data_IF_505287233920
#
_entry.id   IF_505287233920
#
_cell.length_a   1.000
_cell.length_b   1.000
_cell.length_c   1.000
_cell.angle_alpha   90.00
_cell.angle_beta   90.00
_cell.angle_gamma   90.00
#
_symmetry.space_group_name_H-M   'P 1'
#
loop_
_entity.id
_entity.type
_entity.pdbx_description
1 polymer ?
#
# COMPACT_ATOMS: atom_id res chain seq x y z
N UNK A 1 -21.97 -1.71 -13.77
CA UNK A 1 -20.39 -0.96 -13.47
C UNK A 1 -20.25 -1.31 -12.07
N UNK A 2 -19.89 -1.60 -11.61
CA UNK A 2 -18.89 -1.68 -9.78
C UNK A 2 -18.80 -0.77 -9.19
N UNK A 3 -19.53 -0.66 -8.23
CA UNK A 3 -19.43 0.78 -7.41
C UNK A 3 -18.05 0.91 -6.69
N UNK A 4 -17.63 2.02 -7.09
CA UNK A 4 -16.15 2.31 -6.51
C UNK A 4 -16.38 3.13 -5.31
N UNK A 5 -15.82 1.88 -4.00
CA UNK A 5 -16.27 3.06 -2.44
C UNK A 5 -14.73 3.42 -2.14
N UNK A 6 -13.77 3.07 -2.76
CA UNK A 6 -12.03 3.89 -2.75
C UNK A 6 -12.02 4.89 -3.13
N UNK A 7 -11.77 5.55 -2.36
CA UNK A 7 -11.54 7.49 -2.85
C UNK A 7 -10.42 7.45 -3.13
N UNK A 8 -9.86 7.84 -4.52
CA UNK A 8 -8.56 8.29 -5.21
C UNK A 8 -8.46 9.53 -5.66
N UNK A 9 -7.01 9.82 -6.06
CA UNK A 9 -6.71 11.13 -6.26
C UNK A 9 -5.57 11.21 -7.54
N UNK A 10 -6.27 11.55 -8.67
CA UNK A 10 -4.76 11.22 -9.65
C UNK A 10 -4.36 12.95 -10.10
N UNK A 11 -2.71 12.90 -9.39
CA UNK A 11 -2.01 13.85 -9.90
C UNK A 11 -1.45 14.24 -10.90
N UNK A 12 -0.70 15.50 -11.07
CA UNK A 12 -0.64 15.78 -12.27
C UNK A 12 1.17 15.37 -12.07
N UNK A 13 1.51 14.96 -13.35
CA UNK A 13 3.23 13.88 -13.15
C UNK A 13 3.74 13.66 -14.85
N UNK A 14 4.79 13.82 -14.59
CA UNK A 14 5.54 13.15 -16.31
C UNK A 14 5.41 11.60 -16.27
N UNK A 15 5.19 11.07 -17.25
CA UNK A 15 5.60 9.28 -17.58
C UNK A 15 4.76 8.60 -17.18
N UNK A 16 4.35 7.38 -17.18
CA UNK A 16 3.65 6.82 -16.48
C UNK A 16 2.87 6.54 -15.25
N UNK A 17 1.15 6.43 -15.26
CA UNK A 17 1.02 6.24 -14.02
C UNK A 17 1.72 5.05 -12.63
N UNK A 18 1.72 5.62 -11.48
CA UNK A 18 1.61 4.90 -10.19
C UNK A 18 0.45 4.76 -9.13
N UNK A 19 0.25 3.83 -9.49
CA UNK A 19 -1.09 3.96 -8.33
C UNK A 19 -0.48 3.17 -6.47
N UNK A 20 -0.64 4.24 -5.36
CA UNK A 20 0.08 4.29 -4.26
C UNK A 20 -0.68 4.20 -2.87
N UNK A 21 -0.63 3.15 -2.26
CA UNK A 21 -1.36 2.80 -1.76
C UNK A 21 -0.58 2.40 -0.13
N UNK A 22 -1.25 3.71 0.97
CA UNK A 22 -0.93 3.49 2.64
C UNK A 22 -0.96 2.35 3.07
N UNK A 23 -0.98 2.58 4.55
CA UNK A 23 -0.95 1.55 5.24
C UNK A 23 -2.00 1.43 5.96
N UNK A 24 -2.18 0.69 7.24
CA UNK A 24 -3.48 0.80 7.63
C UNK A 24 -3.19 1.92 9.43
N UNK A 25 -4.30 2.19 9.47
CA UNK A 25 -4.33 3.67 10.18
C UNK A 25 -3.60 5.16 9.91
N UNK A 26 -3.43 4.84 8.33
CA UNK A 26 -2.82 5.92 7.48
C UNK A 26 -3.59 6.56 6.60
N UNK A 27 -3.19 7.42 5.80
CA UNK A 27 -3.76 8.14 4.57
C UNK A 27 -3.34 8.70 3.74
N UNK A 28 -3.97 9.41 2.22
CA UNK A 28 -2.82 9.78 1.52
C UNK A 28 -1.45 11.06 1.55
N UNK A 29 -1.93 10.95 3.14
CA UNK A 29 -0.44 12.06 4.01
C UNK A 29 0.75 11.35 3.91
N UNK A 30 0.41 9.95 4.15
CA UNK A 30 1.57 9.15 3.94
C UNK A 30 2.54 9.30 3.47
N UNK A 31 1.91 10.10 1.92
CA UNK A 31 3.02 9.83 0.92
C UNK A 31 3.17 11.60 0.30
N UNK A 32 3.04 12.35 1.12
CA UNK A 32 3.84 13.85 0.86
C UNK A 32 4.72 14.25 0.25
N UNK A 33 5.60 13.62 1.53
CA UNK A 33 7.30 13.69 1.29
C UNK A 33 7.94 12.68 0.12
N UNK A 34 7.05 12.07 -0.93
CA UNK A 34 7.47 11.47 -1.80
C UNK A 34 6.91 12.11 -3.30
N UNK A 35 5.96 12.57 -3.03
CA UNK A 35 5.00 13.29 -4.23
C UNK A 35 5.72 13.40 -5.60
N UNK A 36 6.32 14.63 -4.78
CA UNK A 36 7.75 15.74 -5.11
C UNK A 36 8.56 15.52 -6.46
N UNK A 37 9.26 14.22 -5.54
CA UNK A 37 9.91 13.33 -6.52
C UNK A 37 9.71 12.67 -7.73
N UNK A 38 8.47 11.55 -7.12
CA UNK A 38 7.69 11.27 -8.12
C UNK A 38 7.21 11.89 -9.63
N UNK A 39 6.31 12.47 -9.18
CA UNK A 39 5.96 13.21 -10.00
C UNK A 39 6.65 14.22 -11.14
N UNK A 40 8.21 14.06 -10.69
CA UNK A 40 8.91 14.00 -12.09
C UNK A 40 9.48 12.85 -13.16
N UNK A 41 8.68 12.10 -12.71
CA UNK A 41 9.24 10.44 -13.54
C UNK A 41 7.59 9.24 -14.01
N UNK A 42 6.63 10.15 -12.92
CA UNK A 42 5.33 8.96 -13.07
C UNK A 42 4.19 10.29 -12.58
N UNK A 43 2.93 9.83 -12.60
CA UNK A 43 1.31 10.44 -12.45
C UNK A 43 0.98 9.70 -11.16
N UNK A 44 1.05 10.10 -9.89
CA UNK A 44 1.00 9.39 -9.04
C UNK A 44 -0.77 9.26 -9.06
N UNK A 45 -1.28 8.14 -8.89
CA UNK A 45 -2.92 7.93 -8.28
C UNK A 45 -3.12 7.10 -6.87
N UNK A 46 -3.20 8.31 -5.87
CA UNK A 46 -3.48 7.91 -4.42
C UNK A 46 -4.31 7.08 -3.94
N UNK A 47 -4.57 6.42 -3.77
CA UNK A 47 -5.56 5.59 -3.41
C UNK A 47 -5.47 5.31 -1.95
N UNK A 48 -7.08 5.53 -1.33
CA UNK A 48 -7.40 5.25 0.28
C UNK A 48 -7.96 4.20 0.57
N UNK A 49 -7.71 3.66 1.61
CA UNK A 49 -8.41 2.01 1.54
C UNK A 49 -9.20 2.40 2.33
N UNK A 50 -10.72 1.29 2.67
CA UNK A 50 -11.72 1.72 2.95
C UNK A 50 -11.46 2.23 4.39
N UNK A 51 -12.41 2.74 5.21
CA UNK A 51 -12.77 3.30 6.21
C UNK A 51 -11.15 4.50 6.87
N UNK A 52 -10.90 4.77 5.94
CA UNK A 52 -9.42 5.39 5.85
C UNK A 52 -9.92 7.00 5.33
N UNK A 53 -9.43 8.39 5.74
CA UNK A 53 -9.55 9.22 4.70
C UNK A 53 -10.80 9.40 4.37
N UNK A 54 -11.03 10.07 2.77
CA UNK A 54 -12.02 9.81 1.94
C UNK A 54 -12.70 9.05 1.46
N UNK A 55 -12.16 7.19 1.82
CA UNK A 55 -13.12 6.22 1.70
C UNK A 55 -14.03 5.99 1.94
N UNK A 56 -15.16 5.51 1.52
CA UNK A 56 -16.47 4.96 1.92
C UNK A 56 -16.44 3.96 3.14
N UNK A 57 -17.16 3.61 4.10
CA UNK A 57 -17.12 2.63 5.06
C UNK A 57 -18.39 1.79 4.98
N UNK A 58 -18.18 1.04 3.72
CA UNK A 58 -19.72 0.43 4.00
C UNK A 58 -20.36 -0.92 4.63
N UNK A 59 -21.41 -0.65 4.94
CA UNK A 59 -21.70 -2.23 6.03
C UNK A 59 -21.65 -3.82 5.97
N UNK A 60 -21.66 -3.52 4.15
CA UNK A 60 -21.17 -5.14 3.58
C UNK A 60 -19.89 -5.42 4.00
N UNK A 61 -19.98 -6.01 4.34
CA UNK A 61 -18.80 -7.55 4.91
C UNK A 61 -18.20 -7.94 3.60
N UNK A 62 -18.59 -8.13 2.54
CA UNK A 62 -18.28 -8.74 1.15
C UNK A 62 -17.02 -7.75 0.70
N UNK A 63 -17.37 -6.22 0.84
CA UNK A 63 -16.23 -5.43 0.05
C UNK A 63 -14.95 -5.58 0.97
N UNK A 64 -14.96 -5.53 2.22
CA UNK A 64 -13.60 -5.42 2.77
C UNK A 64 -12.80 -6.83 2.58
N UNK A 65 -12.77 -7.60 1.26
CA UNK A 65 -11.96 -8.91 0.87
C UNK A 65 -10.62 -8.52 0.32
N UNK A 66 -9.89 -9.28 0.49
CA UNK A 66 -8.70 -8.46 -0.47
C UNK A 66 -8.98 -8.27 -1.90
N UNK A 67 -9.74 -9.04 -1.87
CA UNK A 67 -10.07 -10.10 -4.00
C UNK A 67 -11.36 -8.19 -3.97
N UNK A 68 -11.75 -7.85 -3.51
CA UNK A 68 -12.58 -6.63 -3.92
C UNK A 68 -11.59 -5.87 -4.14
N UNK A 69 -10.74 -5.16 -3.14
CA UNK A 69 -9.56 -3.90 -3.12
C UNK A 69 -8.84 -4.91 -4.88
N UNK A 70 -8.71 -5.74 -5.16
CA UNK A 70 -8.33 -6.11 -6.59
C UNK A 70 -8.95 -5.49 -7.85
N UNK A 71 -10.42 -6.08 -7.89
CA UNK A 71 -11.30 -5.67 -8.68
C UNK A 71 -11.70 -4.49 -8.70
N UNK A 72 -11.48 -3.33 -7.50
CA UNK A 72 -11.65 -1.69 -7.07
C UNK A 72 -10.52 -1.18 -7.85
N UNK A 73 -9.67 -1.67 -7.68
CA UNK A 73 -8.03 -1.35 -8.38
C UNK A 73 -8.42 -1.54 -9.92
N UNK A 74 -8.55 -2.19 -10.12
CA UNK A 74 -8.72 -2.48 -12.37
C UNK A 74 -10.05 -1.59 -12.33
N UNK A 75 -10.94 -1.44 -11.67
CA UNK A 75 -12.39 -0.38 -12.04
C UNK A 75 -11.64 0.63 -11.90
N UNK A 76 -10.44 1.51 -11.16
CA UNK A 76 -10.01 2.50 -11.11
C UNK A 76 -8.91 2.77 -12.54
N UNK A 77 -8.21 2.02 -12.78
CA UNK A 77 -7.28 2.08 -13.81
C UNK A 77 -8.14 1.85 -14.65
N UNK A 78 -8.99 1.11 -14.97
CA UNK A 78 -9.88 1.48 -16.46
C UNK A 78 -10.31 2.54 -16.79
N UNK A 79 -11.52 2.98 -15.76
CA UNK A 79 -11.86 4.55 -15.50
C UNK A 79 -10.93 5.19 -15.99
N UNK A 80 -9.54 5.53 -15.29
CA UNK A 80 -8.88 6.50 -15.74
C UNK A 80 -8.27 5.85 -16.73
N UNK A 81 -8.48 5.36 -17.63
CA UNK A 81 -8.21 4.49 -19.47
C UNK A 81 -6.32 4.31 -19.66
N UNK A 82 -5.79 4.02 -17.95
CA UNK A 82 -4.48 3.58 -17.97
C UNK A 82 -4.18 2.06 -18.58
N UNK A 83 -3.50 1.68 -19.24
CA UNK A 83 -3.12 0.47 -19.86
C UNK A 83 -2.28 -0.25 -19.05
N UNK A 84 -1.26 0.16 -18.54
CA UNK A 84 -0.70 -0.06 -17.52
C UNK A 84 -0.05 0.58 -16.51
N UNK A 85 0.35 0.52 -15.32
CA UNK A 85 0.80 1.26 -14.26
C UNK A 85 1.93 0.76 -13.19
N UNK A 86 2.79 1.53 -12.49
CA UNK A 86 3.24 1.29 -11.51
C UNK A 86 2.42 0.83 -10.32
N UNK A 87 2.90 -0.06 -9.45
CA UNK A 87 2.37 0.13 -8.03
C UNK A 87 3.28 0.43 -6.79
N UNK A 88 2.76 1.19 -5.48
CA UNK A 88 3.95 1.24 -4.62
C UNK A 88 3.18 0.98 -3.68
N UNK A 89 3.47 0.18 -2.47
CA UNK A 89 2.66 0.04 -1.24
C UNK A 89 3.24 -0.25 -0.17
N UNK A 90 2.69 0.33 0.55
CA UNK A 90 3.41 0.83 2.38
C UNK A 90 2.35 -0.57 2.79
N UNK A 91 2.79 -1.25 4.05
CA UNK A 91 2.71 -2.21 5.01
C UNK A 91 1.55 -3.37 4.15
N UNK A 92 0.27 -2.56 4.91
CA UNK A 92 -1.06 -2.93 4.34
C UNK A 92 -1.23 -2.94 2.88
N UNK A 93 -0.84 -1.56 2.37
CA UNK A 93 -0.90 -1.69 0.77
C UNK A 93 -0.19 -1.85 -0.11
N UNK A 94 1.03 -2.78 0.47
CA UNK A 94 1.77 -3.54 -0.09
C UNK A 94 1.14 -4.90 -0.14
N UNK A 95 0.45 -5.69 0.71
CA UNK A 95 0.02 -6.77 0.73
C UNK A 95 -1.24 -6.64 -0.74
N UNK A 96 -1.89 -5.43 -0.64
CA UNK A 96 -2.78 -5.49 -1.83
C UNK A 96 -2.63 -5.10 -3.22
N UNK A 97 -1.20 -4.20 -3.26
CA UNK A 97 -0.34 -4.18 -4.34
C UNK A 97 -0.04 -5.55 -5.23
N UNK A 98 0.52 -6.14 -3.81
CA UNK A 98 1.22 -7.45 -4.47
C UNK A 98 0.15 -8.57 -5.09
N UNK A 99 -1.02 -8.15 -4.31
CA UNK A 99 -2.08 -9.39 -4.76
C UNK A 99 -2.73 -8.85 -6.24
N UNK A 100 -2.68 -8.13 -6.57
CA UNK A 100 -3.26 -7.39 -7.37
C UNK A 100 -1.96 -7.50 -8.80
N UNK A 101 -1.42 -7.51 -8.70
CA UNK A 101 0.27 -8.08 -9.33
C UNK A 101 0.51 -9.35 -10.29
N UNK A 102 -0.19 -10.02 -8.73
CA UNK A 102 -0.12 -11.50 -8.96
C UNK A 102 -1.45 -12.10 -9.81
N UNK A 103 -2.48 -10.99 -9.71
CA UNK A 103 -4.00 -11.26 -10.28
C UNK A 103 -3.61 -10.27 -11.69
N UNK A 104 -3.16 -9.80 -11.90
CA UNK A 104 -3.16 -8.95 -13.24
C UNK A 104 -1.60 -8.43 -13.58
N UNK A 105 -0.89 -9.44 -13.70
CA UNK A 105 0.61 -9.36 -13.66
C UNK A 105 1.03 -8.00 -15.60
N UNK A 106 -0.14 -8.48 -16.29
CA UNK A 106 -0.28 -8.20 -17.89
C UNK A 106 -0.65 -6.30 -17.63
N UNK A 107 -1.01 -5.75 -16.77
CA UNK A 107 -1.47 -4.81 -16.33
C UNK A 107 -0.41 -4.10 -15.63
N UNK A 108 0.68 -4.75 -14.61
CA UNK A 108 1.54 -3.67 -14.02
C UNK A 108 3.08 -3.69 -14.78
N UNK A 109 3.69 -2.72 -14.41
CA UNK A 109 5.03 -2.23 -15.35
C UNK A 109 6.30 -2.92 -14.69
N UNK A 110 5.90 -2.03 -13.16
CA UNK A 110 6.78 -2.78 -12.30
C UNK A 110 5.97 -2.55 -10.80
N UNK A 111 6.66 -3.11 -9.17
CA UNK A 111 5.98 -2.66 -8.12
C UNK A 111 7.04 -2.71 -6.99
N UNK A 112 6.74 -1.72 -6.31
CA UNK A 112 7.70 -1.41 -5.41
C UNK A 112 6.42 -1.18 -4.01
N UNK A 113 7.41 -2.20 -3.13
CA UNK A 113 6.64 -2.76 -1.34
C UNK A 113 7.61 -2.07 -0.80
N UNK A 114 7.30 -1.87 0.43
CA UNK A 114 8.37 -1.72 1.71
C UNK A 114 7.53 -2.93 2.47
N UNK A 115 8.37 -2.37 3.99
CA UNK A 115 7.77 -3.19 5.40
C UNK A 115 6.54 -3.69 5.55
N UNK A 116 6.12 -5.09 5.18
CA UNK A 116 5.07 -5.67 5.86
C UNK A 116 4.89 -6.41 6.14
N UNK A 117 4.33 -7.01 8.00
CA UNK A 117 4.90 -7.75 8.23
C UNK A 117 3.08 -9.05 7.88
N UNK A 118 2.35 -8.23 6.74
CA UNK A 118 0.86 -9.16 6.61
C UNK A 118 0.79 -9.51 5.25
N UNK A 119 1.83 -8.81 4.62
CA UNK A 119 2.15 -9.31 2.98
C UNK A 119 2.96 -10.95 2.81
N UNK A 120 3.97 -11.73 3.53
CA UNK A 120 4.40 -12.61 3.49
C UNK A 120 4.44 -13.13 4.61
N UNK A 121 3.15 -12.91 5.47
CA UNK A 121 2.73 -13.44 6.61
C UNK A 121 2.84 -15.35 6.21
N UNK A 122 3.74 -15.91 7.62
CA UNK A 122 3.49 -16.89 7.31
C UNK A 122 2.69 -17.41 8.32
N UNK A 123 1.84 -19.10 8.22
CA UNK A 123 0.90 -19.62 8.84
C UNK A 123 0.53 -19.71 9.83
N UNK A 124 1.52 -19.44 11.21
CA UNK A 124 1.53 -19.10 12.41
C UNK A 124 1.34 -18.00 12.89
N UNK A 125 1.38 -16.68 12.21
CA UNK A 125 1.37 -15.52 12.32
C UNK A 125 -0.61 -15.15 12.07
N UNK A 126 -0.75 -15.65 10.56
CA UNK A 126 -2.14 -15.61 10.60
C UNK A 126 -2.98 -16.88 11.16
N UNK A 127 -2.93 -17.80 11.44
CA UNK A 127 -3.25 -18.52 12.79
C UNK A 127 -3.91 -17.42 13.68
N UNK A 128 -2.64 -17.03 14.60
CA UNK A 128 -2.72 -16.31 15.44
C UNK A 128 -3.34 -14.88 15.36
N UNK A 129 -3.53 -14.17 13.98
CA UNK A 129 -4.45 -13.37 13.38
C UNK A 129 -5.75 -13.70 13.18
N UNK A 130 -6.34 -14.16 12.73
CA UNK A 130 -7.51 -15.31 12.71
C UNK A 130 -8.01 -15.40 13.96
N UNK A 131 -7.65 -16.18 15.16
CA UNK A 131 -7.96 -15.98 16.27
C UNK A 131 -7.90 -14.46 16.89
N UNK A 132 -7.44 -13.74 17.06
CA UNK A 132 -7.74 -12.13 17.49
C UNK A 132 -8.61 -10.89 16.63
N UNK A 133 -8.87 -11.39 15.77
CA UNK A 133 -9.55 -10.39 14.07
C UNK A 133 -11.04 -9.97 15.27
N UNK A 134 -11.58 -10.86 15.90
CA UNK A 134 -13.03 -10.02 16.45
C UNK A 134 -12.61 -9.55 17.43
N UNK A 135 -11.84 -10.04 18.61
CA UNK A 135 -11.17 -8.82 19.57
C UNK A 135 -11.01 -7.59 18.83
N UNK A 136 -10.09 -7.50 17.88
CA UNK A 136 -9.27 -6.49 17.33
C UNK A 136 -10.77 -5.53 17.24
N UNK A 137 -12.03 -6.36 16.54
CA UNK A 137 -12.83 -5.30 15.56
C UNK A 137 -13.57 -4.52 16.95
N UNK A 138 -14.03 -5.86 17.62
CA UNK A 138 -14.98 -5.14 18.83
C UNK A 138 -13.91 -4.05 19.39
N UNK A 139 -12.66 -4.00 19.53
CA UNK A 139 -12.01 -2.86 20.36
C UNK A 139 -11.94 -1.41 19.34
N UNK A 140 -12.25 -1.90 18.26
CA UNK A 140 -12.54 -0.52 17.48
C UNK A 140 -13.70 -0.19 17.74
N UNK A 141 -14.97 -1.30 17.79
CA UNK A 141 -16.09 -0.91 17.66
C UNK A 141 -16.83 -0.08 19.30
N UNK A 142 -16.30 -0.62 20.15
CA UNK A 142 -15.98 -0.02 21.64
C UNK A 142 -15.29 0.98 21.75
N UNK A 143 -13.90 1.30 21.26
CA UNK A 143 -12.96 2.37 21.53
C UNK A 143 -13.67 3.57 20.61
N UNK A 144 -14.23 3.43 19.75
CA UNK A 144 -14.10 4.65 18.92
C UNK A 144 -12.88 5.43 18.48
N UNK A 145 -12.91 6.64 18.02
CA UNK A 145 -11.62 7.50 18.30
C UNK A 145 -10.41 7.22 19.24
N UNK A 146 -10.63 7.26 20.10
CA UNK A 146 -10.09 7.55 21.62
C UNK A 146 -9.18 5.99 21.66
N UNK A 147 -9.91 4.45 20.89
CA UNK A 147 -9.56 3.46 20.76
C UNK A 147 -8.26 3.18 19.90
N UNK A 148 -8.74 4.60 18.92
CA UNK A 148 -7.45 4.55 18.09
C UNK A 148 -6.33 4.65 18.26
N UNK A 149 -6.56 6.09 18.88
CA UNK A 149 -5.30 6.53 19.16
C UNK A 149 -4.32 5.73 20.13
N UNK A 150 -5.29 5.70 20.93
CA UNK A 150 -4.52 3.79 22.15
C UNK A 150 -3.60 3.25 21.17
N UNK A 151 -3.72 2.67 19.80
CA UNK A 151 -3.17 1.76 19.28
C UNK A 151 -1.44 1.92 19.44
N UNK A 152 -0.74 0.65 19.31
CA UNK A 152 0.68 1.27 18.65
C UNK A 152 1.12 1.48 17.78
N UNK A 153 0.31 1.64 16.71
CA UNK A 153 0.63 1.41 15.31
C UNK A 153 -0.32 2.78 14.96
N UNK A 154 -0.91 3.51 15.92
CA UNK A 154 -1.33 4.99 15.84
C UNK A 154 -0.43 5.89 15.16
N UNK A 155 -0.36 6.95 14.42
CA UNK A 155 0.54 7.87 14.45
C UNK A 155 0.99 9.04 15.33
N UNK A 156 0.05 9.02 16.07
CA UNK A 156 0.76 10.34 17.19
C UNK A 156 1.69 9.50 17.98
N UNK A 157 1.99 7.81 17.74
CA UNK A 157 2.43 7.23 18.59
C UNK A 157 4.06 6.91 17.94
N UNK A 158 4.38 7.47 16.49
CA UNK A 158 5.10 7.05 15.89
C UNK A 158 6.63 8.06 15.73
N UNK A 159 7.11 7.93 16.94
CA UNK A 159 8.09 8.81 17.55
C UNK A 159 9.69 8.84 16.18
N UNK A 160 9.73 7.82 15.60
CA UNK A 160 10.60 8.34 14.45
C UNK A 160 9.78 9.45 13.25
N UNK A 161 8.79 9.59 12.99
CA UNK A 161 8.22 9.96 12.11
C UNK A 161 8.74 11.94 12.16
N UNK A 162 9.17 12.04 11.11
CA UNK A 162 9.06 13.77 10.96
C UNK A 162 7.88 14.53 11.47
N UNK A 163 8.06 15.74 12.37
CA UNK A 163 6.87 16.08 13.19
C UNK A 163 5.95 16.66 11.87
N UNK A 164 6.23 17.47 10.94
CA UNK A 164 5.16 17.62 10.00
C UNK A 164 4.15 16.63 9.02
N UNK A 165 4.93 15.46 8.98
CA UNK A 165 4.32 14.04 8.72
C UNK A 165 3.52 13.24 9.64
N UNK A 166 4.16 13.40 10.68
CA UNK A 166 3.36 12.79 11.79
C UNK A 166 2.17 13.61 12.30
N UNK A 167 2.14 14.83 11.91
CA UNK A 167 0.82 15.90 12.40
C UNK A 167 0.02 15.77 11.17
N UNK A 168 0.57 15.96 9.55
CA UNK A 168 -0.56 15.61 9.21
C UNK A 168 -0.81 14.27 8.77
N UNK A 169 -0.60 13.11 9.31
CA UNK A 169 -1.35 11.67 10.14
C UNK A 169 -2.16 11.79 10.62
N UNK A 170 -2.19 12.48 12.01
CA UNK A 170 -2.28 12.82 12.99
C UNK A 170 -3.90 13.66 12.86
N UNK A 171 -3.99 14.46 11.85
CA UNK A 171 -5.17 15.01 11.49
C UNK A 171 -5.71 14.37 10.66
N UNK A 172 -5.31 13.53 9.66
CA UNK A 172 -6.08 12.94 9.07
C UNK A 172 -6.83 11.39 9.91
N UNK A 173 -6.18 11.15 10.43
CA UNK A 173 -6.65 10.13 11.43
C UNK A 173 -8.29 10.57 12.13
N UNK A 174 -8.35 11.83 11.99
CA UNK A 174 -9.62 12.29 12.52
C UNK A 174 -10.68 11.66 11.26
N UNK A 175 -10.10 11.34 10.02
CA UNK A 175 -11.15 10.57 9.34
C UNK A 175 -11.52 9.06 9.32
N UNK A 176 -10.62 8.58 9.99
CA UNK A 176 -10.41 6.94 10.33
C UNK A 176 -11.98 6.73 10.96
N UNK A 177 -12.53 5.76 10.41
CA UNK A 177 -14.25 5.17 10.56
C UNK A 177 -14.02 4.51 11.50
N UNK A 178 -14.32 3.99 12.96
CA UNK A 178 -14.00 2.59 13.77
C UNK A 178 -14.60 1.45 13.05
N UNK A 179 -16.01 1.89 12.71
CA UNK A 179 -16.54 0.52 12.10
C UNK A 179 -16.04 0.07 11.11
N UNK A 180 -15.98 0.34 10.39
CA UNK A 180 -15.21 0.20 8.99
C UNK A 180 -13.79 -0.64 8.91
N UNK A 181 -13.12 0.26 10.12
CA UNK A 181 -11.76 -0.30 10.44
C UNK A 181 -12.30 -2.34 11.25
N UNK A 182 -13.08 -1.97 11.89
CA UNK A 182 -13.83 -3.06 12.13
C UNK A 182 -13.94 -4.19 11.22
N UNK A 183 -14.27 -3.79 10.26
CA UNK A 183 -14.63 -4.53 9.17
C UNK A 183 -13.33 -5.11 8.23
N UNK A 184 -12.63 -4.16 8.36
CA UNK A 184 -10.94 -4.05 8.09
C UNK A 184 -10.19 -5.50 8.61
N UNK A 185 -10.39 -5.11 10.07
CA UNK A 185 -9.85 -6.34 11.26
C UNK A 185 -10.53 -7.79 10.28
N UNK A 186 -11.73 -7.88 10.52
CA UNK A 186 -12.37 -9.06 10.26
C UNK A 186 -12.34 -10.11 9.01
N UNK A 187 -12.12 -8.72 8.17
CA UNK A 187 -12.78 -9.02 6.86
C UNK A 187 -11.45 -8.96 5.86
N UNK A 188 -9.92 -8.39 5.92
CA UNK A 188 -9.45 -7.75 5.19
C UNK A 188 -7.99 -8.78 6.13
N UNK A 189 -7.54 -8.17 6.89
CA UNK A 189 -6.28 -8.33 7.37
C UNK A 189 -5.57 -9.88 7.53
N UNK A 190 -7.03 -10.61 7.80
CA UNK A 190 -6.62 -12.26 8.33
C UNK A 190 -5.89 -13.17 7.07
N UNK A 191 -6.48 -12.45 5.49
CA UNK A 191 -6.43 -13.33 4.24
C UNK A 191 -5.42 -11.95 3.40
N UNK A 192 -4.66 -11.32 3.96
CA UNK A 192 -3.44 -10.38 3.06
C UNK A 192 -2.83 -11.22 2.67
N UNK A 193 -2.06 -12.26 3.49
CA UNK A 193 -0.96 -12.20 2.62
C UNK A 193 -0.93 -13.17 1.53
N UNK A 194 -0.04 -12.92 0.49
CA UNK A 194 0.75 -13.68 -0.76
C UNK A 194 1.72 -14.62 -0.53
N UNK A 195 1.84 -14.75 0.48
CA UNK A 195 3.65 -15.73 0.72
C UNK A 195 3.22 -17.00 -0.31
N UNK A 196 2.66 -17.68 -0.06
CA UNK A 196 2.21 -19.21 -0.86
C UNK A 196 2.33 -18.94 -2.19
N UNK A 197 2.08 -17.73 -2.95
CA UNK A 197 1.83 -17.32 -4.44
C UNK A 197 3.47 -16.26 -4.52
N UNK A 198 4.04 -15.59 -4.23
CA UNK A 198 4.88 -14.63 -3.81
C UNK A 198 6.03 -15.06 -5.33
N UNK A 199 6.12 -16.18 -5.10
CA UNK A 199 7.41 -17.20 -6.25
C UNK A 199 6.78 -17.30 -7.45
N UNK A 200 5.75 -17.06 -7.69
CA UNK A 200 4.88 -17.32 -9.04
C UNK A 200 4.69 -15.61 -10.23
N UNK A 201 5.03 -14.45 -9.24
CA UNK A 201 5.38 -13.46 -9.63
C UNK A 201 6.37 -13.12 -10.96
N UNK A 202 5.45 -12.30 -11.90
CA UNK A 202 6.47 -12.06 -13.15
C UNK A 202 6.57 -10.89 -13.31
N UNK A 203 5.93 -9.84 -12.25
CA UNK A 203 6.49 -8.32 -12.17
C UNK A 203 7.26 -8.22 -12.10
N UNK A 204 8.51 -7.18 -12.08
CA UNK A 204 9.82 -6.49 -11.21
C UNK A 204 9.43 -6.34 -10.29
N UNK A 205 10.10 -6.43 -9.25
CA UNK A 205 9.55 -5.97 -7.70
C UNK A 205 11.33 -5.47 -7.37
N UNK A 206 11.01 -4.24 -6.73
CA UNK A 206 11.70 -3.33 -5.97
C UNK A 206 10.97 -3.24 -4.29
N UNK A 207 11.70 -3.98 -3.78
CA UNK A 207 11.89 -3.50 -1.77
C UNK A 207 12.71 -2.68 -1.37
N UNK A 208 12.23 -1.56 -1.17
CA UNK A 208 13.10 -0.99 -0.25
C UNK A 208 12.49 -1.07 1.53
N UNK A 209 13.70 -1.80 2.41
CA UNK A 209 13.50 -2.19 3.02
C UNK A 209 14.11 -1.00 4.85
N UNK A 210 13.66 -1.11 5.42
CA UNK A 210 13.87 -0.06 6.50
C UNK A 210 14.48 -1.61 7.54
N UNK A 211 15.58 -1.90 7.76
CA UNK A 211 16.57 -2.71 8.67
C UNK A 211 16.30 -2.71 10.27
N UNK A 212 15.80 -1.44 10.56
CA UNK A 212 15.24 -1.29 12.04
C UNK A 212 14.18 -2.28 12.42
N UNK A 213 13.39 -1.95 11.49
CA UNK A 213 11.93 -3.18 12.29
C UNK A 213 12.29 -4.55 11.97
N UNK A 214 12.83 -4.99 13.43
CA UNK A 214 12.90 -6.28 13.61
C UNK A 214 11.91 -7.49 13.29
N UNK A 215 10.86 -6.90 13.15
CA UNK A 215 9.43 -7.87 13.20
C UNK A 215 9.64 -8.09 11.72
N UNK A 216 9.75 -7.30 10.64
CA UNK A 216 9.98 -7.41 9.13
C UNK A 216 10.77 -8.59 9.12
N UNK A 217 12.20 -9.02 9.69
CA UNK A 217 13.20 -9.58 9.33
C UNK A 217 13.06 -10.63 8.70
N UNK A 218 12.02 -11.89 9.47
CA UNK A 218 11.58 -13.29 8.78
C UNK A 218 10.97 -12.93 7.63
N UNK A 219 10.29 -12.02 6.95
CA UNK A 219 9.21 -11.82 5.82
C UNK A 219 10.43 -11.19 4.88
N UNK A 220 11.27 -10.42 5.49
CA UNK A 220 12.58 -10.09 4.64
C UNK A 220 13.37 -11.07 4.00
N UNK A 221 13.84 -12.23 4.75
CA UNK A 221 14.37 -13.54 4.10
C UNK A 221 13.73 -13.88 3.42
N UNK A 222 12.28 -14.23 3.97
CA UNK A 222 11.67 -15.11 2.51
C UNK A 222 11.48 -14.30 1.68
N UNK A 223 11.52 -12.81 1.37
CA UNK A 223 11.15 -12.57 0.10
C UNK A 223 12.58 -12.46 -0.74
N UNK A 224 13.35 -12.18 -0.14
CA UNK A 224 14.91 -12.46 -0.76
C UNK A 224 14.72 -13.61 -1.19
N UNK A 225 14.46 -15.01 -0.75
CA UNK A 225 14.80 -16.24 -1.15
C UNK A 225 13.71 -16.79 -2.21
N UNK A 226 12.73 -16.31 -2.03
CA UNK A 226 11.55 -16.48 -3.29
C UNK A 226 10.51 -15.75 -4.11
N UNK A 227 11.04 -14.40 -4.13
CA UNK A 227 10.42 -13.57 -5.07
C UNK A 227 11.39 -13.27 -6.04
N UNK A 228 11.28 -13.71 -7.04
CA UNK A 228 12.29 -14.23 -8.31
C UNK A 228 12.82 -12.29 -8.89
N UNK A 229 14.07 -12.01 -8.96
CA UNK A 229 15.18 -10.87 -9.60
C UNK A 229 14.59 -9.74 -8.50
N UNK A 230 14.29 -10.06 -7.50
CA UNK A 230 14.20 -8.89 -6.70
C UNK A 230 15.13 -8.06 -5.99
N UNK A 231 14.59 -6.48 -6.63
CA UNK A 231 15.68 -5.50 -5.91
C UNK A 231 15.64 -5.01 -4.95
N UNK A 232 16.75 -5.49 -3.75
CA UNK A 232 16.43 -4.96 -2.57
C UNK A 232 17.19 -3.80 -2.23
N UNK A 233 16.89 -2.58 -1.69
CA UNK A 233 17.13 -1.25 -1.09
C UNK A 233 17.31 -1.33 0.47
N UNK A 234 18.45 -1.84 1.05
CA UNK A 234 17.80 -1.91 2.77
C UNK A 234 18.00 -0.17 3.47
N UNK A 235 17.66 0.40 4.12
CA UNK A 235 17.85 1.53 4.54
C UNK A 235 17.74 1.84 6.25
N UNK A 236 18.38 2.19 6.91
CA UNK A 236 18.33 2.72 8.49
C UNK A 236 17.27 3.23 8.76
N UNK A 237 15.74 2.70 8.33
CA UNK A 237 14.27 2.97 8.89
C UNK A 237 13.93 1.83 9.60
N UNK A 238 12.67 2.29 10.02
CA UNK A 238 11.87 1.34 10.87
C UNK A 238 10.51 1.00 9.90
N UNK A 239 9.45 0.98 10.48
CA UNK A 239 8.13 0.47 9.51
C UNK A 239 8.03 1.42 8.15
N UNK A 240 7.44 2.64 8.54
CA UNK A 240 7.49 4.00 7.41
C UNK A 240 8.56 4.39 6.81
N UNK A 241 9.77 3.25 5.77
CA UNK A 241 10.37 3.98 5.19
C UNK A 241 10.74 4.45 4.71
N UNK A 242 8.68 5.02 3.59
CA UNK A 242 8.86 6.04 2.70
C UNK A 242 8.77 8.03 3.48
N UNK A 243 8.56 7.13 4.86
CA UNK A 243 9.01 8.67 5.57
C UNK A 243 10.23 9.14 5.90
N UNK A 244 10.66 8.16 6.94
CA UNK A 244 11.73 8.20 7.81
C UNK A 244 13.28 8.14 7.02
N UNK A 245 13.18 7.39 6.02
CA UNK A 245 14.10 7.97 4.81
C UNK A 245 13.60 8.43 3.84
N UNK A 246 12.81 9.33 3.59
CA UNK A 246 12.45 10.21 2.28
C UNK A 246 13.19 10.41 1.36
N UNK A 247 14.07 10.31 1.46
CA UNK A 247 15.08 10.94 0.45
C UNK A 247 16.02 9.51 -0.57
N UNK A 248 16.08 9.03 -0.08
CA UNK A 248 16.71 7.30 0.03
C UNK A 248 15.68 6.86 -0.74
N UNK A 249 14.48 6.79 -0.15
CA UNK A 249 13.32 5.96 -0.56
C UNK A 249 13.10 6.42 -2.48
N UNK A 250 12.65 7.93 -1.95
CA UNK A 250 12.44 8.57 -3.41
C UNK A 250 13.51 8.75 -4.86
N UNK A 251 14.74 8.23 -4.48
CA UNK A 251 16.03 8.45 -5.07
C UNK A 251 15.79 6.70 -5.51
N UNK A 252 15.49 5.60 -4.57
CA UNK A 252 15.46 4.18 -5.46
C UNK A 252 14.36 4.03 -6.07
N UNK A 253 12.64 4.50 -5.42
CA UNK A 253 11.60 5.31 -6.70
C UNK A 253 11.37 5.37 -8.00
N UNK A 254 12.40 6.68 -7.83
CA UNK A 254 12.68 7.32 -9.23
C UNK A 254 13.63 6.61 -9.94
N UNK A 255 14.41 5.83 -9.57
CA UNK A 255 15.37 4.97 -10.63
C UNK A 255 14.80 4.21 -11.21
N UNK A 256 13.81 3.09 -10.03
CA UNK A 256 13.17 1.86 -10.35
C UNK A 256 12.68 1.88 -11.76
N UNK A 257 11.46 3.35 -11.34
CA UNK A 257 10.19 4.01 -12.46
C UNK A 257 11.33 4.35 -13.58
N UNK A 258 12.48 4.95 -13.83
CA UNK A 258 13.09 5.19 -15.22
C UNK A 258 13.56 4.04 -15.63
N UNK A 259 14.16 2.79 -15.07
CA UNK A 259 14.60 1.88 -15.21
C UNK A 259 13.03 1.17 -16.30
N UNK A 260 12.51 0.84 -15.83
CA UNK A 260 11.51 0.08 -16.27
C UNK A 260 10.29 0.68 -17.06
N UNK A 261 10.13 2.30 -17.46
CA UNK A 261 9.71 2.87 -18.21
C UNK A 261 10.42 3.12 -19.41
N UNK A 262 11.45 2.39 -19.95
CA UNK A 262 12.41 2.92 -21.07
C UNK A 262 11.77 1.80 -21.49
N UNK A 263 11.26 0.31 -21.46
CA UNK A 263 11.55 -1.05 -22.10
C UNK A 263 9.50 -0.96 -22.19
N UNK A 264 9.30 0.55 -22.08
CA UNK A 264 7.62 0.82 -22.39
C UNK A 264 7.36 1.13 -24.09
N UNK A 265 6.70 0.77 -25.07
CA UNK A 265 6.29 0.79 -26.40
C UNK A 265 5.91 2.68 -26.11
N UNK A 266 6.28 3.16 -27.06
CA UNK A 266 5.84 4.71 -27.12
C UNK A 266 4.24 4.41 -27.27
N UNK A 267 3.62 4.58 -26.52
CA UNK A 267 2.10 5.11 -26.58
C UNK A 267 1.44 6.73 -27.57
N UNK A 268 0.91 6.01 -28.42
CA UNK A 268 0.56 6.39 -30.00
C UNK A 268 -0.42 7.23 -28.96
N UNK A 269 -0.30 9.18 -29.17
CA UNK A 269 -0.75 10.06 -28.26
C UNK A 269 -0.99 10.56 -29.74
N UNK A 270 -2.23 9.73 -30.12
CA UNK A 270 -2.94 10.32 -31.61
C UNK A 270 -3.60 11.55 -31.45
N UNK A 271 -2.59 12.28 -32.31
CA UNK A 271 -3.34 13.68 -32.29
C UNK A 271 -4.60 13.65 -32.58
N UNK A 272 -5.02 15.00 -31.79
CA UNK A 272 -6.52 15.44 -31.93
C UNK A 272 -6.72 15.51 -33.52
N UNK A 273 -7.47 14.79 -34.80
CA UNK A 273 -8.38 15.56 -35.63
C UNK A 273 -9.11 16.36 -35.81
#
# INVERSE_FOLDING_TARGET
MMEIHLHYEELAGEGPHIMMLHGMLSSRAQWDLNIGAIQRVARPVLVELLAHGRSAAPEDPEVYGPEYYVRTFEAIREKLGIKRWFLCGQSFGASLTMRYALRHPDRVIAQIFTNSSSALAGEEYLKTYRKTAEQRARLMENGGKEGLENLPISPGRARRLPIEARDALVRDAELLQPRGLAQTFRYSSPYLSVREEAANTTVPTLLVCGVAEKRFQPNFQFAVANIPDLKVVEVDAGHAVNIEAADIFNEAVVDWIREHSLDQPEEDHGKPG
#
